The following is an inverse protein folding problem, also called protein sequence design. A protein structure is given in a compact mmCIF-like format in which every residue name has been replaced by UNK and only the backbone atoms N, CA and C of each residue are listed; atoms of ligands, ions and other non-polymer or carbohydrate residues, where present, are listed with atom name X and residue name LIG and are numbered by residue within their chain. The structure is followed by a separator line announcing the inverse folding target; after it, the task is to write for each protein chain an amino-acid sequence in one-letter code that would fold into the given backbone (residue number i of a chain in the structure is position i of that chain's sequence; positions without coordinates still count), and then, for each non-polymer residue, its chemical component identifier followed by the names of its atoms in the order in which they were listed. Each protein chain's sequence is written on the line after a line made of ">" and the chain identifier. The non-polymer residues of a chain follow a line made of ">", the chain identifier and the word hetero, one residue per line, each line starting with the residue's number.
data_IF_142391177182
#
_entry.id   IF_142391177182
#
_cell.length_a   1.000
_cell.length_b   1.000
_cell.length_c   1.000
_cell.angle_alpha   90.00
_cell.angle_beta   90.00
_cell.angle_gamma   90.00
#
_symmetry.space_group_name_H-M   'P 1'
#
loop_
_entity.id
_entity.type
_entity.pdbx_description
1 polymer ?
#
# COMPACT_ATOMS: atom_id res chain seq x y z
N UNK A 1 23.30 19.19 -57.20
CA UNK A 1 22.47 19.56 -56.16
C UNK A 1 21.70 18.20 -55.18
N UNK A 2 22.81 17.64 -53.73
CA UNK A 2 22.47 17.16 -53.07
C UNK A 2 21.33 17.29 -51.81
N UNK A 3 19.88 16.91 -51.92
CA UNK A 3 18.82 17.11 -51.14
C UNK A 3 19.85 15.95 -49.45
N UNK A 4 19.58 16.68 -48.58
CA UNK A 4 19.87 16.44 -47.19
C UNK A 4 18.67 15.46 -46.55
N UNK A 5 18.91 14.05 -46.96
CA UNK A 5 17.73 13.18 -45.94
C UNK A 5 17.78 13.57 -44.51
N UNK A 6 16.85 14.29 -44.18
CA UNK A 6 16.11 14.57 -42.47
C UNK A 6 15.81 13.07 -42.42
N UNK A 7 16.93 12.58 -41.47
CA UNK A 7 16.95 11.33 -40.80
C UNK A 7 16.05 11.70 -39.12
N UNK A 8 14.30 11.62 -39.25
CA UNK A 8 13.91 12.13 -37.91
C UNK A 8 14.07 10.81 -37.25
N UNK A 9 15.08 11.23 -36.30
CA UNK A 9 15.25 10.29 -34.82
C UNK A 9 13.91 10.01 -34.05
N UNK A 10 13.68 8.78 -34.12
CA UNK A 10 12.18 8.08 -33.64
C UNK A 10 12.65 8.18 -32.36
N UNK A 11 12.14 9.44 -31.44
CA UNK A 11 12.04 9.41 -30.46
C UNK A 11 11.73 8.11 -29.82
N UNK A 12 12.61 7.46 -29.21
CA UNK A 12 12.62 6.31 -28.34
C UNK A 12 11.03 6.57 -27.53
N UNK A 13 9.76 5.59 -27.58
CA UNK A 13 9.09 5.80 -26.64
C UNK A 13 9.28 5.98 -25.21
N UNK A 14 8.66 7.17 -24.36
CA UNK A 14 9.01 7.40 -23.34
C UNK A 14 8.42 6.24 -22.31
N UNK A 15 9.22 5.62 -21.37
CA UNK A 15 8.67 4.72 -20.51
C UNK A 15 7.83 5.23 -19.21
N UNK A 16 6.83 5.05 -19.12
CA UNK A 16 5.85 5.03 -18.24
C UNK A 16 5.14 3.89 -17.21
N UNK A 17 5.21 4.48 -15.94
CA UNK A 17 4.59 3.34 -15.44
C UNK A 17 3.12 3.97 -13.93
N UNK A 18 2.69 2.87 -14.63
CA UNK A 18 1.06 3.42 -14.46
C UNK A 18 0.61 2.37 -13.09
N UNK A 19 -0.39 2.77 -12.41
CA UNK A 19 -0.61 2.00 -11.33
C UNK A 19 -1.39 0.62 -11.89
N UNK A 20 -1.43 -0.77 -11.24
CA UNK A 20 -0.33 -0.85 -10.49
C UNK A 20 0.87 -0.85 -10.78
N UNK A 21 2.04 -0.51 -9.71
CA UNK A 21 3.13 -0.10 -10.27
C UNK A 21 4.28 -1.44 -10.27
N UNK A 22 3.74 -2.35 -9.56
CA UNK A 22 4.21 -3.65 -10.12
C UNK A 22 3.89 -4.47 -10.98
N UNK A 23 4.47 -5.80 -11.86
CA UNK A 23 3.94 -6.52 -12.52
C UNK A 23 2.31 -6.88 -12.09
N UNK A 24 1.54 -7.13 -13.21
CA UNK A 24 -0.30 -7.22 -12.72
C UNK A 24 -0.39 -8.58 -11.75
N UNK A 25 0.69 -9.50 -11.96
CA UNK A 25 0.05 -10.71 -11.38
C UNK A 25 0.73 -10.62 -10.13
N UNK A 26 1.50 -9.59 -10.06
CA UNK A 26 2.07 -9.32 -8.25
C UNK A 26 1.05 -8.22 -7.54
N UNK A 27 0.70 -9.22 -6.30
CA UNK A 27 -0.13 -9.06 -5.38
C UNK A 27 0.71 -8.59 -3.38
N UNK A 28 1.43 -7.31 -3.94
CA UNK A 28 1.77 -6.85 -2.76
C UNK A 28 1.46 -5.83 -2.42
N UNK A 29 0.33 -6.16 -1.23
CA UNK A 29 -0.20 -5.14 -0.52
C UNK A 29 0.74 -4.55 0.85
N UNK A 30 0.00 -3.14 1.51
CA UNK A 30 0.83 -2.78 2.86
C UNK A 30 2.46 -2.69 2.12
N UNK A 31 2.67 -1.91 1.13
CA UNK A 31 3.96 -1.87 0.99
C UNK A 31 4.95 -0.75 1.47
N UNK A 32 5.75 -1.00 2.28
CA UNK A 32 6.92 0.16 2.67
C UNK A 32 7.49 0.29 1.58
N UNK A 33 7.99 1.99 1.36
CA UNK A 33 8.49 1.92 0.56
C UNK A 33 10.47 2.57 1.38
N UNK A 34 11.56 2.22 0.62
CA UNK A 34 12.74 2.66 1.20
C UNK A 34 13.84 2.66 -0.03
N UNK A 35 15.02 3.60 0.15
CA UNK A 35 15.66 3.95 -0.95
C UNK A 35 16.86 3.46 -0.09
N UNK A 36 17.53 2.56 -0.79
CA UNK A 36 18.75 1.91 -0.06
C UNK A 36 19.83 1.68 -0.78
N UNK A 37 20.99 2.33 -1.05
CA UNK A 37 22.39 1.83 -1.73
C UNK A 37 21.48 2.39 -3.95
N UNK A 38 20.53 3.35 -3.59
CA UNK A 38 20.26 4.70 -4.62
C UNK A 38 19.43 3.47 -5.56
N UNK A 39 18.79 2.25 -4.96
CA UNK A 39 17.43 1.57 -5.31
C UNK A 39 16.06 2.29 -4.53
N UNK A 40 14.96 1.95 -4.67
CA UNK A 40 13.42 2.24 -4.22
C UNK A 40 13.05 0.30 -4.17
N UNK A 41 13.30 0.07 -2.62
CA UNK A 41 12.36 -1.40 -2.39
C UNK A 41 11.43 -1.25 -2.02
N UNK A 42 10.57 -2.49 -2.33
CA UNK A 42 9.61 -2.02 -1.26
C UNK A 42 9.21 -3.60 -0.94
N UNK A 43 8.80 -3.25 0.55
CA UNK A 43 8.60 -4.42 1.50
C UNK A 43 6.64 -4.39 1.84
N UNK A 44 6.40 -5.28 1.40
CA UNK A 44 5.05 -5.50 1.72
C UNK A 44 4.55 -7.45 2.35
N UNK A 45 2.90 -6.95 2.31
CA UNK A 45 2.57 -8.41 2.88
C UNK A 45 2.77 -9.22 1.24
N UNK A 46 2.03 -10.48 1.39
CA UNK A 46 2.37 -10.77 0.11
C UNK A 46 0.90 -11.80 0.18
N UNK A 47 0.19 -11.36 -0.54
CA UNK A 47 -1.80 -12.34 -0.68
C UNK A 47 -1.32 -12.87 -1.93
N UNK A 48 -2.10 -14.11 -1.93
CA UNK A 48 -2.36 -14.95 -3.15
C UNK A 48 -3.75 -14.71 -3.93
N UNK A 49 -3.25 -14.65 -5.13
CA UNK A 49 -4.42 -15.18 -6.34
C UNK A 49 -4.95 -16.02 -5.90
N UNK A 50 -6.73 -16.04 -5.99
CA UNK A 50 -7.67 -16.49 -5.60
C UNK A 50 -7.72 -17.55 -4.03
N UNK A 51 -6.56 -16.79 -3.24
CA UNK A 51 -6.22 -17.18 -1.78
C UNK A 51 -8.06 -17.19 -0.85
N UNK A 52 -7.84 -17.47 0.30
CA UNK A 52 -9.02 -17.61 1.33
C UNK A 52 -9.03 -16.67 2.25
N UNK A 53 -7.59 -16.01 2.36
CA UNK A 53 -7.26 -14.75 3.47
C UNK A 53 -6.40 -14.23 2.89
N UNK A 54 -6.20 -12.98 3.55
CA UNK A 54 -4.98 -12.21 3.96
C UNK A 54 -3.39 -13.06 3.84
N UNK A 55 -2.35 -12.65 2.98
CA UNK A 55 -0.93 -12.60 3.10
C UNK A 55 -0.34 -13.80 2.90
N UNK A 56 -1.14 -14.65 2.44
CA UNK A 56 -0.98 -16.25 1.73
C UNK A 56 0.18 -16.57 1.75
N UNK A 57 1.05 -16.10 1.12
CA UNK A 57 2.67 -16.08 0.44
C UNK A 57 3.54 -15.71 1.43
N UNK A 58 4.74 -15.84 1.34
CA UNK A 58 6.02 -15.21 1.92
C UNK A 58 6.71 -14.20 1.40
N UNK A 59 7.15 -14.02 2.36
CA UNK A 59 7.76 -12.63 1.77
C UNK A 59 8.71 -12.14 0.53
N UNK A 60 7.95 -11.66 -0.29
CA UNK A 60 9.51 -11.29 -2.03
C UNK A 60 9.56 -9.95 -1.58
N UNK A 61 10.72 -9.09 -2.55
CA UNK A 61 10.81 -7.87 -2.47
C UNK A 61 11.00 -7.63 -4.00
N UNK A 62 10.94 -6.63 -4.03
CA UNK A 62 10.79 -5.59 -5.93
C UNK A 62 11.58 -4.10 -5.70
N UNK A 63 12.08 -4.23 -6.37
CA UNK A 63 13.28 -2.88 -6.35
C UNK A 63 13.40 -2.04 -7.57
N UNK A 64 13.46 -1.20 -7.57
CA UNK A 64 14.09 0.05 -8.90
C UNK A 64 14.97 1.09 -8.36
N UNK A 65 15.72 0.99 -9.47
CA UNK A 65 16.52 2.39 -10.02
C UNK A 65 15.79 3.62 -9.48
N UNK A 66 16.49 4.59 -8.46
CA UNK A 66 15.47 6.14 -8.31
C UNK A 66 15.56 6.53 -9.42
N UNK A 67 16.18 6.60 -10.89
CA UNK A 67 16.33 7.01 -11.67
C UNK A 67 15.68 6.37 -13.02
N UNK A 68 15.38 5.53 -12.71
CA UNK A 68 14.27 4.82 -13.61
C UNK A 68 13.21 3.99 -13.13
N UNK A 69 12.04 4.25 -12.41
CA UNK A 69 11.06 3.76 -11.53
C UNK A 69 10.14 3.05 -12.35
N UNK A 70 10.32 2.79 -13.69
CA UNK A 70 10.31 1.86 -14.57
C UNK A 70 11.07 0.52 -14.72
N UNK A 71 12.22 0.69 -13.98
CA UNK A 71 12.81 -0.65 -14.42
C UNK A 71 12.71 -1.86 -13.11
N UNK A 72 11.30 -2.66 -13.02
CA UNK A 72 10.86 -2.87 -11.59
C UNK A 72 12.06 -4.74 -11.76
N UNK A 73 12.81 -4.96 -10.90
CA UNK A 73 13.57 -6.23 -10.55
C UNK A 73 12.86 -6.79 -9.43
N UNK A 74 12.52 -8.52 -9.79
CA UNK A 74 12.06 -9.10 -8.93
C UNK A 74 13.49 -9.52 -7.90
N UNK A 75 13.56 -9.49 -6.49
CA UNK A 75 14.79 -9.53 -6.46
C UNK A 75 14.86 -11.04 -5.48
N UNK A 76 13.25 -11.43 -5.41
CA UNK A 76 13.39 -12.86 -4.74
C UNK A 76 12.30 -13.18 -3.05
N UNK A 77 12.43 -14.35 -2.96
CA UNK A 77 11.87 -14.48 -1.51
C UNK A 77 12.82 -13.93 -0.86
N UNK A 78 12.23 -12.61 0.64
CA UNK A 78 13.34 -12.58 1.14
C UNK A 78 12.91 -13.12 2.93
N UNK A 79 11.73 -13.84 3.26
CA UNK A 79 11.43 -14.48 3.95
C UNK A 79 10.42 -15.53 4.08
N UNK A 80 10.72 -16.71 4.70
CA UNK A 80 10.01 -17.92 4.55
C UNK A 80 9.74 -18.22 5.87
N UNK A 81 8.09 -18.01 5.86
CA UNK A 81 7.37 -18.48 6.85
C UNK A 81 8.15 -19.78 7.80
N UNK A 82 8.01 -20.61 6.99
CA UNK A 82 8.51 -21.65 7.73
C UNK A 82 10.04 -21.95 8.58
N UNK A 83 10.49 -20.69 8.56
CA UNK A 83 11.95 -20.09 8.97
C UNK A 83 11.62 -19.74 10.70
N UNK A 84 9.81 -19.34 10.77
CA UNK A 84 9.86 -18.37 12.34
C UNK A 84 9.63 -20.09 13.01
N UNK A 85 10.67 -19.80 14.42
CA UNK A 85 10.34 -20.75 15.27
C UNK A 85 9.13 -20.84 15.55
N UNK A 86 8.06 -20.27 16.00
CA UNK A 86 6.75 -20.60 16.30
C UNK A 86 5.84 -20.95 14.96
N UNK A 87 6.12 -21.77 14.36
CA UNK A 87 5.97 -22.54 13.02
C UNK A 87 4.45 -22.79 13.06
N UNK A 88 3.30 -23.61 14.11
CA UNK A 88 2.32 -23.44 14.57
C UNK A 88 1.23 -22.01 14.35
N UNK A 89 2.08 -20.96 15.01
CA UNK A 89 1.46 -19.54 14.90
C UNK A 89 1.76 -18.94 13.76
N UNK A 90 2.50 -19.13 12.91
CA UNK A 90 3.21 -18.00 11.72
C UNK A 90 2.35 -18.64 10.67
N UNK A 91 1.26 -19.22 10.49
CA UNK A 91 0.67 -19.15 9.25
C UNK A 91 0.11 -18.43 8.06
N UNK A 92 0.58 -17.06 8.35
CA UNK A 92 0.67 -15.86 8.03
C UNK A 92 1.23 -14.74 8.40
N UNK A 93 2.16 -14.18 7.20
CA UNK A 93 3.15 -13.02 7.46
C UNK A 93 2.33 -11.56 7.04
N UNK A 94 1.46 -10.84 7.95
CA UNK A 94 1.55 -9.58 8.12
C UNK A 94 2.13 -8.64 7.71
N UNK A 95 1.90 -7.16 7.50
CA UNK A 95 2.58 -6.70 6.99
C UNK A 95 3.74 -6.10 7.69
N UNK A 96 5.33 -6.05 7.07
CA UNK A 96 6.85 -5.93 7.47
C UNK A 96 7.33 -4.47 7.18
N UNK A 97 7.97 -4.05 8.17
CA UNK A 97 8.79 -3.16 7.66
C UNK A 97 9.82 -3.50 8.10
N UNK A 98 11.22 -2.02 7.22
CA UNK A 98 12.61 -2.65 7.01
C UNK A 98 13.39 -1.27 7.01
N UNK A 99 14.44 -1.82 7.92
CA UNK A 99 15.61 -0.64 8.26
C UNK A 99 16.97 -1.10 8.02
N UNK A 100 17.27 -0.49 7.99
CA UNK A 100 19.03 -0.43 8.14
C UNK A 100 19.52 0.09 9.74
N UNK A 101 20.34 -0.92 9.79
CA UNK A 101 20.80 -0.73 11.28
C UNK A 101 22.15 0.64 11.56
N UNK A 102 22.37 0.28 12.71
CA UNK A 102 24.02 1.40 12.99
C UNK A 102 25.34 0.40 12.48
N UNK A 103 25.29 -0.64 12.41
CA UNK A 103 25.56 -1.76 11.81
C UNK A 103 26.03 -2.43 10.72
N UNK A 104 24.96 -1.66 9.88
CA UNK A 104 25.28 -1.30 8.01
C UNK A 104 23.99 -2.93 8.04
N UNK A 105 23.37 -3.45 8.83
CA UNK A 105 22.57 -4.71 8.34
C UNK A 105 21.32 -4.24 8.13
N UNK A 106 20.43 -4.87 7.66
CA UNK A 106 18.94 -4.55 7.47
C UNK A 106 18.11 -5.37 8.37
N UNK A 107 17.13 -5.00 8.96
CA UNK A 107 16.35 -5.41 9.91
C UNK A 107 14.71 -5.26 9.75
N UNK A 108 14.08 -6.51 9.29
CA UNK A 108 13.00 -6.38 9.11
C UNK A 108 11.66 -7.31 10.30
N UNK A 109 10.90 -6.04 10.64
CA UNK A 109 9.62 -6.38 11.69
C UNK A 109 8.75 -6.57 11.03
N UNK A 110 8.57 -7.87 12.12
CA UNK A 110 6.77 -7.96 11.29
C UNK A 110 5.85 -9.08 12.45
N UNK A 111 4.79 -8.68 11.83
CA UNK A 111 3.82 -9.63 12.78
C UNK A 111 3.24 -10.77 12.66
N UNK A 112 3.03 -11.70 13.53
CA UNK A 112 2.05 -13.32 12.34
C UNK A 112 0.93 -13.25 12.84
N UNK A 113 0.09 -13.93 12.23
CA UNK A 113 -1.26 -14.32 12.55
C UNK A 113 -1.37 -14.94 14.32
N UNK A 114 -2.44 -15.25 14.62
CA UNK A 114 -2.90 -15.81 16.00
C UNK A 114 -1.60 -15.00 17.14
N UNK A 115 -0.57 -14.22 17.03
CA UNK A 115 0.15 -13.78 17.55
C UNK A 115 0.08 -12.53 17.73
N UNK A 116 0.67 -12.05 19.24
CA UNK A 116 0.72 -10.42 19.29
C UNK A 116 2.35 -10.13 19.50
N UNK A 117 3.40 -11.29 19.08
CA UNK A 117 4.73 -10.96 19.26
C UNK A 117 5.51 -10.08 17.76
N UNK A 118 6.02 -9.05 18.14
CA UNK A 118 6.76 -8.11 17.02
C UNK A 118 7.88 -9.30 17.04
N UNK A 119 7.94 -10.03 15.87
CA UNK A 119 9.31 -10.66 15.22
C UNK A 119 10.23 -9.97 14.23
N UNK A 120 11.45 -10.00 14.89
CA UNK A 120 12.54 -9.27 13.58
C UNK A 120 13.48 -10.58 13.48
N UNK A 121 13.96 -10.25 11.81
CA UNK A 121 14.83 -11.08 11.05
C UNK A 121 15.65 -9.88 10.39
N UNK A 122 17.17 -10.41 10.05
CA UNK A 122 18.15 -9.83 9.44
C UNK A 122 19.06 -10.30 8.64
N UNK A 123 19.46 -9.33 8.07
CA UNK A 123 20.46 -10.00 6.60
C UNK A 123 21.26 -8.41 6.65
N UNK A 124 22.47 -9.30 5.74
CA UNK A 124 23.37 -8.23 5.53
C UNK A 124 22.91 -7.42 4.13
N UNK A 125 21.74 -7.95 3.69
CA UNK A 125 21.35 -6.87 2.29
C UNK A 125 20.18 -6.58 2.30
N UNK A 126 19.56 -5.53 2.00
CA UNK A 126 18.44 -4.86 1.98
C UNK A 126 17.30 -5.79 0.80
N UNK A 127 17.75 -7.10 0.50
CA UNK A 127 16.79 -7.70 -0.27
C UNK A 127 17.39 -9.54 -0.56
N UNK A 128 18.55 -9.42 0.81
CA UNK A 128 18.68 -10.85 0.44
C UNK A 128 17.83 -11.50 1.12
N UNK A 129 18.13 -12.71 1.99
CA UNK A 129 17.32 -14.07 2.60
C UNK A 129 17.33 -13.41 3.96
N UNK A 130 16.42 -12.92 4.94
CA UNK A 130 16.85 -12.63 5.80
C UNK A 130 16.73 -13.75 6.87
N UNK A 131 16.76 -14.02 8.43
CA UNK A 131 17.19 -14.93 9.13
C UNK A 131 16.54 -14.66 10.53
N UNK A 132 15.59 -15.25 10.89
CA UNK A 132 14.85 -14.67 12.21
C UNK A 132 16.23 -14.62 13.29
N UNK A 133 16.07 -13.41 13.89
CA UNK A 133 16.87 -13.02 15.18
C UNK A 133 16.24 -13.05 16.50
N UNK A 134 14.54 -12.88 16.24
CA UNK A 134 14.24 -12.83 17.82
C UNK A 134 13.08 -12.10 17.96
N UNK A 135 12.30 -11.94 19.11
CA UNK A 135 10.91 -11.26 19.22
C UNK A 135 11.47 -10.17 20.24
N UNK A 136 10.90 -8.71 19.50
CA UNK A 136 11.34 -7.83 20.71
C UNK A 136 10.53 -8.24 22.18
N UNK A 137 11.34 -7.53 23.15
CA UNK A 137 11.50 -8.23 24.63
C UNK A 137 11.81 -6.56 25.42
N UNK A 138 11.28 -6.59 26.47
CA UNK A 138 11.97 -5.54 27.65
C UNK A 138 12.94 -5.77 28.22
N UNK A 139 13.71 -5.06 29.03
CA UNK A 139 15.55 -5.19 29.31
C UNK A 139 15.50 -6.33 30.38
N UNK A 140 13.96 -6.81 31.39
CA UNK A 140 14.36 -8.17 31.89
C UNK A 140 14.72 -9.63 31.11
N UNK A 141 14.47 -9.24 29.36
CA UNK A 141 14.22 -10.47 28.36
C UNK A 141 12.97 -11.01 28.35
N UNK A 142 11.87 -10.69 29.23
CA UNK A 142 10.66 -11.11 28.89
C UNK A 142 9.86 -10.55 27.20
N UNK A 143 9.60 -11.45 26.22
CA UNK A 143 8.86 -11.08 24.97
C UNK A 143 7.34 -10.48 25.33
N UNK A 144 7.54 -9.39 24.72
CA UNK A 144 6.09 -8.05 24.59
C UNK A 144 5.53 -8.38 24.04
N UNK A 145 4.16 -8.28 24.44
CA UNK A 145 2.87 -8.14 23.13
C UNK A 145 2.34 -9.46 23.80
N UNK A 146 2.73 -10.26 24.78
CA UNK A 146 2.04 -12.00 24.64
C UNK A 146 1.42 -12.23 26.37
N UNK A 147 1.11 -11.10 26.91
CA UNK A 147 1.01 -10.73 28.46
C UNK A 147 -0.36 -10.04 28.65
N UNK A 148 -1.36 -10.22 29.32
CA UNK A 148 -2.09 -9.45 29.57
C UNK A 148 -1.79 -7.79 30.54
N UNK A 149 -2.41 -7.06 29.67
CA UNK A 149 -2.01 -5.73 30.07
C UNK A 149 -1.03 -4.97 28.66
N UNK A 150 0.09 -5.81 28.11
CA UNK A 150 0.71 -5.50 27.30
C UNK A 150 -0.12 -5.32 25.77
N UNK A 151 0.45 -3.92 25.24
CA UNK A 151 0.18 -3.47 23.74
C UNK A 151 -0.25 -4.63 22.69
N UNK A 152 -1.29 -4.76 22.22
CA UNK A 152 -0.89 -5.76 20.94
C UNK A 152 0.16 -4.95 19.83
N UNK A 153 1.13 -5.88 19.42
CA UNK A 153 1.85 -5.74 18.55
C UNK A 153 1.48 -6.04 17.18
N UNK A 154 1.43 -5.01 16.04
CA UNK A 154 0.54 -5.27 15.02
C UNK A 154 0.95 -4.26 13.74
N UNK A 155 1.09 -4.06 12.54
CA UNK A 155 1.41 -3.55 11.98
C UNK A 155 2.92 -2.84 12.20
N UNK A 156 4.23 -2.98 12.02
CA UNK A 156 5.04 -2.20 12.58
C UNK A 156 5.60 -1.22 11.64
N UNK A 157 5.77 -0.03 12.05
CA UNK A 157 6.70 0.79 11.49
C UNK A 157 7.90 1.15 12.54
N UNK A 158 9.10 1.18 11.82
CA UNK A 158 9.93 1.02 12.21
C UNK A 158 11.24 2.72 11.60
N UNK A 159 11.90 3.13 12.34
CA UNK A 159 12.30 4.45 11.88
C UNK A 159 13.53 4.85 13.13
N UNK A 160 15.05 5.17 11.74
CA UNK A 160 15.90 5.50 12.88
C UNK A 160 16.30 7.42 12.97
N UNK A 161 16.00 7.78 13.68
CA UNK A 161 15.99 9.33 13.74
C UNK A 161 17.44 9.74 13.99
N UNK A 162 18.05 11.01 13.39
CA UNK A 162 19.38 11.49 13.11
C UNK A 162 20.19 11.80 14.07
N UNK A 163 19.79 11.15 15.57
CA UNK A 163 20.69 10.81 16.29
C UNK A 163 21.04 9.48 16.52
N UNK A 164 20.73 8.55 15.77
CA UNK A 164 20.65 6.86 15.87
C UNK A 164 19.87 6.52 16.59
N UNK A 165 18.80 7.03 17.44
CA UNK A 165 18.17 6.39 18.09
C UNK A 165 16.56 5.60 17.12
N UNK A 166 16.08 4.50 17.66
CA UNK A 166 14.97 3.66 16.82
C UNK A 166 13.91 3.29 17.23
N UNK A 167 12.94 3.99 17.04
CA UNK A 167 11.77 3.67 17.31
C UNK A 167 10.85 2.82 16.31
N UNK A 168 10.11 1.94 17.48
CA UNK A 168 9.18 0.88 17.10
C UNK A 168 7.88 1.34 17.12
N UNK A 169 7.01 1.57 16.15
CA UNK A 169 5.78 2.22 16.13
C UNK A 169 4.90 0.83 15.94
N UNK A 170 3.92 0.84 16.62
CA UNK A 170 2.65 -0.61 16.32
C UNK A 170 1.56 -0.15 16.50
N UNK A 171 0.60 -0.77 16.61
CA UNK A 171 -0.67 -1.01 17.55
C UNK A 171 -1.83 -1.23 16.56
N UNK A 172 -3.21 -1.68 17.32
CA UNK A 172 -4.60 -2.03 16.84
C UNK A 172 -5.45 -1.83 17.62
N UNK A 173 -6.70 -1.00 16.94
CA UNK A 173 -7.32 0.07 17.51
C UNK A 173 -9.12 -0.49 16.82
N UNK A 174 -9.82 -1.59 16.95
CA UNK A 174 -11.04 -2.40 16.48
C UNK A 174 -12.09 -1.46 17.48
N UNK A 175 -12.65 -2.05 17.44
CA UNK A 175 -14.03 -2.08 18.37
C UNK A 175 -13.48 -2.31 20.07
N UNK A 176 -13.38 -3.93 19.93
CA UNK A 176 -12.69 -4.14 21.27
C UNK A 176 -11.50 -3.16 22.07
N UNK A 177 -11.70 -3.20 23.22
CA UNK A 177 -10.17 -2.97 23.90
C UNK A 177 -9.56 -3.55 24.28
N UNK A 178 -9.75 -4.76 23.83
CA UNK A 178 -8.68 -6.00 24.58
C UNK A 178 -9.08 -7.29 23.81
N UNK A 179 -8.21 -7.91 23.94
CA UNK A 179 -8.26 -9.30 23.03
C UNK A 179 -8.59 -10.43 23.70
N UNK A 180 -8.63 -11.75 23.62
CA UNK A 180 -8.79 -13.03 24.28
C UNK A 180 -8.49 -12.92 25.58
N UNK A 181 -6.81 -12.54 24.96
CA UNK A 181 -6.15 -12.74 26.01
C UNK A 181 -5.57 -11.82 27.60
N UNK A 182 -6.21 -10.32 27.22
CA UNK A 182 -6.57 -9.15 27.97
C UNK A 182 -5.50 -8.46 27.37
N UNK A 183 -5.29 -8.55 26.05
CA UNK A 183 -3.86 -7.91 25.60
C UNK A 183 -4.78 -6.30 25.45
N UNK A 184 -3.78 -5.28 25.10
CA UNK A 184 -5.01 -3.34 25.30
C UNK A 184 -4.76 -3.40 23.49
N UNK A 185 -5.93 -3.32 23.33
CA UNK A 185 -5.79 -2.43 21.76
C UNK A 185 -6.38 -1.02 21.86
N UNK A 186 -6.07 0.06 22.18
CA UNK A 186 -6.36 1.50 22.10
C UNK A 186 -5.82 2.18 21.40
N UNK A 187 -4.88 2.11 20.56
CA UNK A 187 -4.45 3.52 19.98
C UNK A 187 -3.41 3.00 19.38
N UNK A 188 -2.50 3.89 18.76
CA UNK A 188 -1.14 3.78 18.20
C UNK A 188 0.44 3.70 19.19
N UNK A 189 0.98 3.17 19.70
CA UNK A 189 1.88 3.15 20.56
C UNK A 189 3.28 3.22 19.47
N UNK A 190 4.49 3.85 20.65
CA UNK A 190 5.99 3.58 20.69
C UNK A 190 6.42 3.48 21.40
N UNK A 191 7.57 2.43 21.26
CA UNK A 191 8.96 2.42 22.07
C UNK A 191 9.98 2.78 21.13
N UNK A 192 11.22 2.98 22.16
CA UNK A 192 12.70 3.24 21.64
C UNK A 192 13.17 1.71 21.75
N UNK A 193 14.20 1.25 20.85
CA UNK A 193 14.98 0.10 21.01
C UNK A 193 16.54 0.60 21.12
N UNK A 194 16.90 -0.68 21.98
CA UNK A 194 18.18 -0.57 22.21
C UNK A 194 19.40 -0.78 20.57
N UNK A 195 20.65 -0.63 20.99
CA UNK A 195 21.15 -1.06 19.62
C UNK A 195 20.84 -2.39 18.85
N UNK A 196 20.63 -3.71 20.22
CA UNK A 196 20.62 -5.09 19.42
C UNK A 196 19.49 -4.73 19.00
N UNK A 197 18.74 -3.98 18.29
CA UNK A 197 17.09 -3.79 17.90
C UNK A 197 16.40 -4.82 17.74
N UNK A 198 15.96 -5.44 19.18
CA UNK A 198 15.42 -6.36 19.31
C UNK A 198 15.07 -6.02 21.38
N UNK A 199 15.92 -5.15 22.17
CA UNK A 199 15.22 -4.83 23.44
C UNK A 199 14.85 -3.61 23.36
N UNK A 200 13.59 -3.55 24.14
CA UNK A 200 13.24 -2.28 24.61
C UNK A 200 14.08 -0.82 25.19
N UNK A 201 14.36 0.05 25.11
CA UNK A 201 14.76 0.68 26.02
C UNK A 201 14.23 1.38 27.03
N UNK A 202 12.53 1.20 26.59
CA UNK A 202 11.40 1.51 27.58
C UNK A 202 10.42 0.79 27.09
N UNK A 203 9.16 0.78 28.25
CA UNK A 203 7.95 0.21 27.53
C UNK A 203 7.47 1.26 27.22
N UNK A 204 6.15 0.54 26.05
CA UNK A 204 5.87 1.52 24.87
C UNK A 204 4.61 2.35 25.46
N UNK A 205 4.51 2.91 25.26
CA UNK A 205 3.28 4.22 25.18
C UNK A 205 2.70 4.68 24.44
N UNK A 206 1.54 5.26 24.59
CA UNK A 206 0.41 5.31 23.65
C UNK A 206 0.46 6.75 22.81
N UNK A 207 0.89 7.26 21.36
CA UNK A 207 0.72 8.32 21.03
C UNK A 207 0.15 8.77 20.04
N UNK A 208 -1.67 8.22 19.66
CA UNK A 208 -2.31 8.61 19.16
C UNK A 208 -3.44 7.55 19.96
N UNK A 209 -4.25 7.80 20.97
CA UNK A 209 -4.97 7.09 21.71
C UNK A 209 -6.59 6.80 20.52
N UNK A 210 -7.60 6.05 21.37
CA UNK A 210 -8.52 5.44 20.88
C UNK A 210 -9.59 6.70 21.10
N UNK A 211 -9.50 7.65 21.85
CA UNK A 211 -10.48 9.02 22.22
C UNK A 211 -9.46 9.93 21.78
N UNK A 212 -8.61 9.69 20.88
CA UNK A 212 -7.54 11.06 19.92
C UNK A 212 -8.95 11.71 19.52
N UNK A 213 -9.11 13.05 19.57
CA UNK A 213 -10.24 14.05 18.94
C UNK A 213 -9.23 14.67 17.65
N UNK A 214 -10.28 14.09 16.69
CA UNK A 214 -9.79 14.41 15.45
C UNK A 214 -11.33 14.49 14.74
N UNK A 215 -10.73 14.86 13.24
CA UNK A 215 -12.14 15.08 12.68
C UNK A 215 -12.51 14.04 12.24
N UNK A 216 -14.02 13.85 12.03
CA UNK A 216 -15.17 12.50 11.51
C UNK A 216 -14.25 11.26 12.15
N UNK A 217 -14.15 11.56 12.95
CA UNK A 217 -13.37 10.09 13.98
C UNK A 217 -12.45 9.08 13.07
N UNK A 218 -11.37 10.17 12.32
CA UNK A 218 -10.28 9.96 11.72
C UNK A 218 -9.21 9.26 12.67
N UNK A 219 -9.25 8.85 13.63
CA UNK A 219 -8.69 8.61 14.73
C UNK A 219 -7.74 6.85 14.02
N UNK A 220 -6.70 6.63 14.73
CA UNK A 220 -5.96 5.22 14.23
C UNK A 220 -6.40 4.08 14.33
N UNK A 221 -6.79 3.11 13.28
CA UNK A 221 -6.65 1.81 13.16
C UNK A 221 -6.04 0.98 13.37
N UNK A 222 -4.79 1.13 12.45
CA UNK A 222 -3.96 0.04 12.24
C UNK A 222 -2.48 0.88 10.89
N UNK A 223 -1.57 -0.03 10.58
CA UNK A 223 -0.71 0.33 9.29
C UNK A 223 0.54 1.59 10.45
N UNK A 224 1.25 1.34 10.92
CA UNK A 224 2.31 2.62 11.25
C UNK A 224 3.36 2.68 10.67
N UNK A 225 3.36 3.73 10.29
CA UNK A 225 4.66 3.91 9.41
C UNK A 225 5.22 5.28 9.94
N UNK A 226 6.43 5.94 10.07
CA UNK A 226 6.81 7.05 10.43
C UNK A 226 7.59 7.73 9.36
N UNK A 227 7.69 8.90 9.15
CA UNK A 227 8.85 9.25 8.28
C UNK A 227 9.43 10.98 8.82
N UNK A 228 10.24 11.27 8.51
CA UNK A 228 11.00 12.96 9.02
C UNK A 228 11.27 13.37 7.77
N UNK A 229 10.43 14.89 7.75
CA UNK A 229 10.41 15.19 6.55
C UNK A 229 10.83 16.81 6.93
N UNK A 230 12.09 17.46 6.50
CA UNK A 230 11.93 18.77 6.88
C UNK A 230 11.64 19.14 8.74
N UNK A 231 12.28 18.42 9.49
CA UNK A 231 12.02 18.19 10.47
C UNK A 231 10.89 18.58 11.67
N UNK A 232 9.65 17.56 10.19
CA UNK A 232 8.60 17.40 11.08
C UNK A 232 8.51 15.74 10.73
N UNK A 233 7.71 15.04 12.04
CA UNK A 233 7.90 13.85 11.85
C UNK A 233 6.63 13.17 11.48
N UNK A 234 6.14 12.71 10.29
CA UNK A 234 4.46 12.17 9.56
C UNK A 234 4.47 10.62 10.58
N UNK A 235 3.94 11.04 11.20
CA UNK A 235 2.96 9.37 11.25
C UNK A 235 1.89 9.51 10.34
N UNK A 236 1.91 8.04 9.43
CA UNK A 236 1.29 7.79 8.81
C UNK A 236 0.64 6.22 9.33
N UNK A 237 -1.00 6.26 8.92
CA UNK A 237 -1.48 5.39 9.97
C UNK A 237 -3.10 4.94 8.72
N UNK A 238 -3.28 3.98 8.67
CA UNK A 238 -5.00 3.14 8.34
C UNK A 238 -5.83 4.33 9.53
N UNK A 239 -6.56 4.86 9.07
CA UNK A 239 -7.83 5.62 9.72
C UNK A 239 -9.20 4.33 10.19
N UNK A 240 -9.48 4.41 11.49
CA UNK A 240 -10.85 3.92 11.06
C UNK A 240 -12.25 4.50 9.90
N UNK A 241 -12.09 4.97 9.45
CA UNK A 241 -13.26 6.35 8.47
C UNK A 241 -12.54 5.60 6.90
N UNK A 242 -11.72 4.58 6.66
CA UNK A 242 -10.88 4.41 5.71
C UNK A 242 -10.05 5.43 5.05
N UNK A 243 -8.99 4.89 4.07
CA UNK A 243 -7.95 5.45 3.89
C UNK A 243 -6.22 5.98 4.12
N UNK A 244 -5.71 6.19 3.83
CA UNK A 244 -4.34 6.54 4.39
C UNK A 244 -4.23 8.35 4.91
N UNK A 245 -4.21 7.94 6.70
CA UNK A 245 -3.84 9.25 7.30
C UNK A 245 -2.91 9.85 7.51
N UNK A 246 -2.34 11.29 8.52
CA UNK A 246 -1.06 11.35 8.77
C UNK A 246 -1.45 12.40 9.75
N UNK A 247 -0.79 12.02 10.90
CA UNK A 247 -0.41 12.68 12.25
C UNK A 247 1.04 14.01 11.78
N UNK A 248 1.42 14.61 12.46
CA UNK A 248 2.54 15.29 12.73
C UNK A 248 3.20 15.60 14.09
N UNK A 249 4.41 15.81 13.96
CA UNK A 249 4.51 16.54 15.27
C UNK A 249 6.27 17.11 15.12
N UNK A 250 6.92 17.58 16.19
CA UNK A 250 8.30 17.82 15.96
C UNK A 250 9.01 16.97 16.97
N UNK A 251 8.37 16.05 17.34
CA UNK A 251 9.19 14.50 18.47
C UNK A 251 8.47 13.25 17.49
N UNK A 252 10.06 12.30 18.20
CA UNK A 252 9.17 10.97 17.61
C UNK A 252 8.43 10.30 18.04
N UNK A 253 7.88 10.83 19.54
CA UNK A 253 7.56 9.79 20.21
C UNK A 253 5.99 10.74 20.91
N UNK A 254 5.78 12.13 20.89
CA UNK A 254 5.05 12.75 21.59
C UNK A 254 4.25 13.86 20.43
N UNK A 255 3.03 14.41 20.98
CA UNK A 255 2.13 15.62 20.46
C UNK A 255 2.25 15.91 18.87
N UNK A 256 1.69 14.67 18.77
CA UNK A 256 1.30 14.59 17.30
C UNK A 256 -0.38 15.13 17.85
N UNK A 257 -0.18 16.05 15.93
CA UNK A 257 -1.73 16.72 15.58
C UNK A 257 -2.12 16.72 14.23
N UNK A 258 -3.36 15.69 14.27
CA UNK A 258 -4.11 15.33 13.33
C UNK A 258 -3.80 16.36 11.88
N UNK A 259 -3.23 15.76 10.43
CA UNK A 259 -2.81 16.37 9.77
C UNK A 259 -3.96 16.46 8.60
N UNK A 260 -4.73 15.29 8.17
CA UNK A 260 -5.45 14.72 7.06
C UNK A 260 -5.39 13.57 6.62
N UNK A 261 -6.31 13.28 5.65
CA UNK A 261 -6.12 12.39 4.92
C UNK A 261 -5.45 12.68 3.87
N UNK A 262 -4.54 11.65 3.14
CA UNK A 262 -3.58 11.37 2.52
C UNK A 262 -3.89 11.29 0.94
N UNK A 263 -4.27 9.75 1.25
CA UNK A 263 -5.32 9.01 0.29
C UNK A 263 -6.03 7.94 0.21
N UNK A 264 -7.05 7.93 -0.25
CA UNK A 264 -8.32 6.58 -0.50
C UNK A 264 -8.15 5.95 -2.26
N UNK A 265 -7.44 4.83 -2.12
CA UNK A 265 -7.72 3.98 -3.35
C UNK A 265 -9.03 4.01 -3.85
N UNK A 266 -9.77 4.22 -3.28
CA UNK A 266 -11.05 4.48 -3.49
C UNK A 266 -12.10 6.25 -3.63
N UNK A 267 -11.18 7.02 -3.89
CA UNK A 267 -11.24 7.99 -3.49
C UNK A 267 -12.56 8.76 -2.45
N UNK A 268 -12.33 8.33 -1.27
CA UNK A 268 -13.60 8.65 -0.56
C UNK A 268 -12.69 9.45 0.29
N UNK A 269 -13.54 10.87 0.50
CA UNK A 269 -13.37 11.80 1.23
C UNK A 269 -13.35 13.45 -0.11
N UNK A 270 -12.80 12.58 -1.58
CA UNK A 270 -12.66 14.07 -2.61
C UNK A 270 -14.08 13.46 -3.40
N UNK A 271 -14.63 14.93 -3.78
CA UNK A 271 -15.63 15.03 -4.79
C UNK A 271 -16.92 14.27 -4.60
N UNK A 272 -17.49 14.09 -3.05
CA UNK A 272 -18.63 13.64 -3.05
C UNK A 272 -18.62 12.73 -2.56
N UNK A 273 -17.50 11.30 -2.72
CA UNK A 273 -17.44 9.99 -2.45
C UNK A 273 -17.25 9.37 -0.77
N UNK A 274 -17.71 8.84 -0.41
CA UNK A 274 -17.92 7.95 0.61
C UNK A 274 -17.70 6.78 0.57
N UNK A 275 -17.66 5.82 1.51
CA UNK A 275 -17.63 4.67 1.88
C UNK A 275 -19.11 3.79 1.54
N UNK A 276 -20.06 4.43 1.35
CA UNK A 276 -21.38 3.70 0.45
C UNK A 276 -21.46 4.15 -1.45
N UNK A 277 -20.80 5.21 -1.65
CA UNK A 277 -20.43 5.52 -3.45
C UNK A 277 -19.41 5.29 -3.62
N UNK A 278 -18.54 4.63 -3.03
CA UNK A 278 -16.75 4.78 -3.37
C UNK A 278 -16.58 4.94 -5.21
N UNK A 279 -15.68 5.21 -5.56
CA UNK A 279 -15.21 4.99 -7.12
C UNK A 279 -14.50 3.98 -7.58
N UNK A 280 -14.19 3.05 -6.30
CA UNK A 280 -13.83 2.22 -6.35
C UNK A 280 -13.76 1.40 -4.99
N UNK A 281 -13.65 -0.39 -5.41
CA UNK A 281 -13.81 -0.94 -3.81
C UNK A 281 -13.06 -0.58 -2.67
N UNK A 282 -13.61 -0.63 -1.85
CA UNK A 282 -13.05 -0.29 -0.73
C UNK A 282 -12.83 -0.97 0.67
N UNK A 283 -11.60 -1.06 1.53
CA UNK A 283 -11.60 -1.87 2.46
C UNK A 283 -10.78 -1.42 3.38
N UNK A 284 -9.53 -1.82 3.66
CA UNK A 284 -8.26 -1.78 4.38
C UNK A 284 -7.22 -1.03 4.01
N UNK A 285 -6.39 -0.36 4.14
CA UNK A 285 -5.51 0.56 3.62
C UNK A 285 -4.38 0.46 4.32
N UNK A 286 -3.14 0.55 3.76
CA UNK A 286 -1.75 0.38 4.31
C UNK A 286 -0.82 0.93 4.08
N UNK A 287 -0.06 1.49 3.85
CA UNK A 287 1.39 2.39 2.89
C UNK A 287 2.15 3.45 3.28
N UNK A 288 3.47 4.23 3.13
CA UNK A 288 3.76 5.10 3.47
C UNK A 288 3.90 6.42 2.17
N UNK A 289 4.97 7.07 2.62
CA UNK A 289 5.55 8.12 2.36
C UNK A 289 7.12 7.90 1.80
N UNK A 290 7.25 8.48 0.63
CA UNK A 290 8.92 8.36 0.42
C UNK A 290 8.78 9.23 -0.97
N UNK A 291 10.63 10.04 -0.21
CA UNK A 291 10.63 10.74 -1.26
C UNK A 291 11.76 10.66 -2.24
N UNK A 292 11.61 10.78 -3.73
CA UNK A 292 12.58 9.57 -5.04
C UNK A 292 12.57 11.04 -5.96
N UNK A 293 13.59 11.47 -5.81
CA UNK A 293 14.46 12.23 -7.36
C UNK A 293 13.60 13.84 -7.23
N UNK A 294 13.56 14.11 -5.77
CA UNK A 294 12.59 15.80 -5.47
C UNK A 294 11.51 15.48 -5.44
N UNK A 295 10.32 14.60 -5.60
CA UNK A 295 9.25 14.05 -5.93
C UNK A 295 8.88 13.35 -4.53
N UNK A 296 7.32 13.30 -4.02
CA UNK A 296 7.04 12.82 -2.53
C UNK A 296 5.80 11.76 -3.90
N UNK A 297 5.51 10.50 -2.80
CA UNK A 297 4.75 9.66 -3.52
C UNK A 297 4.13 8.99 -1.78
N UNK A 298 3.31 8.77 -2.22
CA UNK A 298 2.69 7.94 -1.36
C UNK A 298 2.07 6.80 -1.62
N UNK A 299 2.51 5.68 -1.26
CA UNK A 299 2.16 4.21 -1.45
C UNK A 299 0.87 3.88 -0.31
N UNK A 300 0.28 2.98 -1.18
CA UNK A 300 -1.51 2.26 -1.10
C UNK A 300 -1.29 1.50 -1.64
N UNK A 301 -2.76 -0.19 -1.24
CA UNK A 301 -3.05 -0.76 -2.28
C UNK A 301 -4.30 -1.07 -2.31
N UNK A 302 -5.11 -1.30 -3.69
CA UNK A 302 -6.20 -1.34 -3.88
C UNK A 302 -6.71 -2.84 -3.77
N UNK A 303 -8.18 -3.07 -3.59
CA UNK A 303 -8.69 -4.44 -3.73
C UNK A 303 -8.59 -4.84 -5.48
N UNK A 304 -8.51 -6.32 -5.93
CA UNK A 304 -9.11 -7.01 -6.88
C UNK A 304 -9.90 -8.24 -6.76
N UNK A 305 -10.23 -9.22 -7.73
CA UNK A 305 -10.51 -10.32 -7.91
C UNK A 305 -11.95 -10.10 -6.96
N UNK A 306 -12.35 -9.03 -6.70
CA UNK A 306 -13.69 -9.58 -5.66
C UNK A 306 -13.73 -10.07 -4.44
N UNK A 307 -12.48 -9.54 -3.48
CA UNK A 307 -11.78 -10.15 -2.58
C UNK A 307 -11.34 -8.79 -2.09
N UNK A 308 -11.53 -9.15 -0.43
CA UNK A 308 -10.22 -8.53 0.16
C UNK A 308 -9.00 -9.08 0.42
N UNK A 309 -9.13 -10.31 -0.15
CA UNK A 309 -7.69 -11.01 0.04
C UNK A 309 -6.53 -10.95 -1.31
N UNK A 310 -6.62 -10.09 -1.68
CA UNK A 310 -6.38 -9.91 -3.59
C UNK A 310 -5.61 -8.69 -3.52
N UNK A 311 -4.75 -8.20 -3.08
CA UNK A 311 -4.59 -6.67 -3.34
C UNK A 311 -3.08 -6.51 -4.07
N UNK A 312 -3.21 -5.57 -4.67
CA UNK A 312 -1.93 -4.77 -5.43
C UNK A 312 -1.55 -3.30 -5.16
N UNK A 313 -0.60 -2.95 -5.03
CA UNK A 313 0.50 -2.03 -4.66
C UNK A 313 0.23 -1.15 -5.66
N UNK A 314 -0.13 0.26 -5.23
CA UNK A 314 -0.55 1.41 -6.12
C UNK A 314 0.06 2.49 -5.61
N UNK A 315 0.47 3.64 -6.12
CA UNK A 315 1.25 5.04 -5.40
C UNK A 315 0.91 6.00 -6.31
N UNK A 316 0.62 7.29 -5.11
CA UNK A 316 0.29 8.53 -6.10
C UNK A 316 1.09 9.25 -5.80
N UNK A 317 1.57 10.49 -6.64
CA UNK A 317 2.66 11.68 -6.21
C UNK A 317 1.45 12.65 -5.30
N UNK A 318 2.14 13.38 -4.36
CA UNK A 318 1.67 14.15 -3.50
C UNK A 318 2.68 14.98 -3.15
N UNK A 319 2.37 16.29 -2.54
CA UNK A 319 3.02 17.57 -2.62
C UNK A 319 2.77 17.85 -0.79
N UNK A 320 3.86 17.96 -0.48
CA UNK A 320 4.00 18.82 0.98
C UNK A 320 4.55 19.81 0.60
N UNK A 321 3.48 20.87 1.50
CA UNK A 321 3.81 22.55 1.55
C UNK A 321 4.68 23.13 2.25
N UNK A 322 5.15 23.84 2.20
CA UNK A 322 6.28 24.73 2.86
C UNK A 322 5.78 24.88 5.06
N UNK A 323 4.90 24.21 4.84
CA UNK A 323 3.87 24.58 6.73
C UNK A 323 3.89 22.98 6.73
N UNK A 324 4.59 21.63 6.22
CA UNK A 324 3.87 20.56 6.08
C UNK A 324 2.76 19.88 5.91
N UNK A 325 1.51 20.80 5.78
CA UNK A 325 0.33 20.25 5.32
C UNK A 325 0.29 19.49 3.79
N UNK A 326 -0.31 18.03 3.84
CA UNK A 326 -0.17 17.10 2.36
C UNK A 326 -2.18 17.57 2.48
N UNK A 327 -2.35 17.86 1.24
CA UNK A 327 -3.56 17.72 0.64
C UNK A 327 -3.68 16.39 0.00
N UNK A 328 -5.36 16.01 0.73
CA UNK A 328 -5.05 14.29 -0.50
C UNK A 328 -5.06 14.49 -1.73
N UNK A 329 -4.89 13.21 -2.31
CA UNK A 329 -4.68 13.06 -3.56
C UNK A 329 -5.50 12.07 -3.89
N UNK A 330 -6.00 12.28 -5.40
CA UNK A 330 -6.93 11.10 -6.19
C UNK A 330 -6.23 9.97 -6.45
N UNK A 331 -6.48 8.69 -6.57
CA UNK A 331 -6.20 7.65 -6.93
C UNK A 331 -6.72 7.65 -8.61
N UNK A 332 -5.47 7.35 -9.12
CA UNK A 332 -5.11 7.78 -10.72
C UNK A 332 -4.61 6.41 -11.49
N UNK A 333 -4.77 6.37 -12.68
CA UNK A 333 -4.17 5.19 -13.59
C UNK A 333 -2.71 5.82 -13.70
N UNK A 334 -2.04 6.93 -12.91
CA UNK A 334 -0.70 7.21 -13.27
C UNK A 334 0.30 6.60 -12.66
N UNK A 335 0.26 6.58 -11.23
CA UNK A 335 1.27 5.76 -10.49
C UNK A 335 2.43 6.30 -10.21
N UNK A 336 3.52 5.98 -10.49
CA UNK A 336 4.94 6.56 -9.93
C UNK A 336 5.26 7.40 -11.33
N UNK A 337 4.08 7.44 -12.49
CA UNK A 337 4.41 8.58 -13.67
C UNK A 337 4.64 9.88 -13.17
N UNK A 338 5.91 10.64 -13.82
CA UNK A 338 5.80 12.16 -13.51
C UNK A 338 4.81 13.09 -14.44
N UNK A 339 3.48 13.10 -13.73
CA UNK A 339 2.06 13.47 -14.62
C UNK A 339 1.58 12.60 -15.04
N UNK A 340 0.66 13.45 -16.06
CA UNK A 340 -0.39 12.23 -16.47
C UNK A 340 0.33 11.19 -18.02
N UNK A 341 -0.43 10.11 -18.08
CA UNK A 341 -0.01 9.28 -19.21
C UNK A 341 -0.04 9.94 -20.68
N UNK A 342 0.42 9.43 -21.71
CA UNK A 342 0.05 9.52 -23.22
C UNK A 342 -0.92 9.25 -23.13
N UNK A 343 -1.64 9.94 -24.04
CA UNK A 343 -2.88 9.42 -24.75
C UNK A 343 -2.52 8.59 -26.31
N UNK A 344 -2.01 8.81 -26.95
CA UNK A 344 -1.38 7.92 -27.47
C UNK A 344 -0.61 6.31 -27.00
N UNK A 345 -0.91 5.39 -28.03
CA UNK A 345 -1.00 4.05 -27.25
C UNK A 345 -1.81 3.36 -26.99
N UNK A 346 -1.48 2.05 -26.15
CA UNK A 346 -2.66 0.75 -26.02
C UNK A 346 -1.88 0.58 -24.46
N UNK A 347 -2.99 0.29 -23.70
CA UNK A 347 -2.95 0.65 -22.11
C UNK A 347 -3.91 -0.57 -21.88
N UNK A 348 -3.49 -1.20 -21.10
CA UNK A 348 -4.17 -2.69 -20.09
C UNK A 348 -5.25 -2.00 -19.64
N UNK A 349 -6.87 -2.78 -19.58
CA UNK A 349 -7.89 -2.39 -18.96
C UNK A 349 -7.57 -2.24 -17.14
N UNK A 350 -6.45 -3.14 -16.73
CA UNK A 350 -6.57 -3.51 -15.41
C UNK A 350 -5.48 -1.66 -14.85
N UNK A 351 -5.29 -0.99 -15.72
CA UNK A 351 -4.90 0.26 -15.24
C UNK A 351 -6.21 1.69 -14.57
N UNK A 352 -7.80 0.52 -14.50
CA UNK A 352 -8.26 1.40 -14.01
C UNK A 352 -8.62 1.99 -12.87
N UNK A 353 -8.93 2.98 -12.54
CA UNK A 353 -8.97 3.57 -11.12
C UNK A 353 -10.30 4.40 -11.03
N UNK A 354 -11.18 4.13 -11.56
CA UNK A 354 -12.71 3.96 -10.85
C UNK A 354 -12.98 2.78 -11.91
N UNK A 355 -13.93 1.74 -10.79
CA UNK A 355 -15.00 0.28 -11.20
C UNK A 355 -15.74 0.57 -10.20
N UNK A 356 -16.69 0.86 -10.63
CA UNK A 356 -18.39 0.51 -10.12
C UNK A 356 -19.50 0.35 -10.87
N UNK A 357 -20.48 0.15 -10.19
CA UNK A 357 -21.87 -0.25 -11.08
C UNK A 357 -22.71 0.87 -10.10
N UNK A 358 -23.20 1.79 -11.28
CA UNK A 358 -24.35 2.77 -10.71
C UNK A 358 -25.42 2.38 -10.60
N UNK A 359 -26.13 1.29 -10.69
CA UNK A 359 -27.18 0.75 -9.88
C UNK A 359 -27.24 0.25 -8.91
N UNK A 360 -25.88 0.24 -8.13
CA UNK A 360 -25.93 -0.45 -6.58
C UNK A 360 -26.39 0.61 -5.50
N UNK A 361 -27.21 -0.16 -4.98
CA UNK A 361 -27.82 1.19 -3.89
C UNK A 361 -26.93 0.61 -2.62
N UNK A 362 -27.04 1.72 -1.49
CA UNK A 362 -26.48 1.55 -0.15
C UNK A 362 -27.28 0.50 0.76
N UNK A 363 -28.89 0.60 0.31
CA UNK A 363 -29.72 -0.66 1.00
C UNK A 363 -29.71 -2.60 0.45
N UNK A 364 -28.87 -2.66 -0.59
CA UNK A 364 -28.56 -3.76 -1.60
C UNK A 364 -27.63 -4.63 0.05
N UNK A 365 -28.54 -5.83 0.03
CA UNK A 365 -27.57 -7.00 0.48
C UNK A 365 -25.94 -7.37 -0.15
N UNK A 366 -25.08 -7.05 1.07
CA UNK A 366 -23.74 -7.24 0.33
C UNK A 366 -23.15 -8.57 -0.66
N UNK A 367 -24.11 -9.24 -0.64
CA UNK A 367 -24.20 -10.31 -1.55
C UNK A 367 -24.39 -9.97 -2.70
N UNK A 368 -25.79 -9.20 -2.89
CA UNK A 368 -26.05 -8.92 -4.05
C UNK A 368 -25.04 -7.84 -4.77
N UNK A 369 -24.53 -6.69 -4.16
CA UNK A 369 -23.94 -5.42 -4.79
C UNK A 369 -22.51 -6.70 -5.43
N UNK A 370 -21.64 -7.76 -4.38
CA UNK A 370 -20.50 -8.64 -5.19
C UNK A 370 -20.87 -8.89 -6.51
N UNK A 371 -22.23 -9.93 -6.55
CA UNK A 371 -22.47 -10.25 -8.04
C UNK A 371 -22.67 -9.25 -9.09
N UNK A 372 -23.02 -7.36 -8.49
CA UNK A 372 -23.34 -6.31 -9.47
C UNK A 372 -21.87 -5.99 -9.77
N UNK A 373 -21.18 -6.17 -9.06
CA UNK A 373 -20.04 -4.58 -9.18
C UNK A 373 -18.71 -5.78 -9.81
N UNK A 374 -17.87 -5.14 -10.92
CA UNK A 374 -17.06 -4.76 -11.85
C UNK A 374 -15.82 -5.10 -11.02
N UNK A 375 -14.68 -5.84 -11.34
CA UNK A 375 -13.77 -6.08 -10.44
C UNK A 375 -12.55 -6.64 -11.85
N UNK A 376 -11.48 -6.14 -11.27
CA UNK A 376 -10.15 -6.69 -12.22
C UNK A 376 -9.66 -8.11 -11.46
N UNK A 377 -9.23 -8.92 -12.33
CA UNK A 377 -9.04 -10.31 -12.19
C UNK A 377 -7.85 -10.67 -13.53
N UNK A 378 -7.31 -12.02 -13.15
CA UNK A 378 -6.77 -12.79 -14.16
C UNK A 378 -7.41 -14.33 -14.48
N UNK A 379 -7.17 -14.70 -15.70
CA UNK A 379 -6.76 -16.27 -15.28
C UNK A 379 -5.80 -16.68 -14.74
N UNK A 380 -5.61 -18.34 -14.97
CA UNK A 380 -4.71 -18.29 -14.49
C UNK A 380 -4.20 -19.03 -13.12
N UNK A 381 -3.37 -19.44 -12.43
CA UNK A 381 -2.44 -19.87 -11.76
C UNK A 381 -2.02 -18.76 -10.73
N UNK A 382 -2.02 -18.34 -9.27
CA UNK A 382 -1.12 -17.52 -8.33
C UNK A 382 0.32 -17.15 -9.23
N UNK A 383 0.59 -16.20 -9.52
CA UNK A 383 1.92 -15.87 -10.12
C UNK A 383 2.25 -16.61 -11.71
N UNK A 384 1.20 -16.43 -12.28
CA UNK A 384 1.04 -16.56 -13.65
C UNK A 384 1.47 -15.33 -14.42
N UNK A 385 2.74 -15.76 -15.35
CA UNK A 385 3.26 -14.62 -15.84
C UNK A 385 2.35 -14.13 -17.18
N UNK A 386 1.84 -15.61 -17.66
CA UNK A 386 1.53 -15.45 -19.12
C UNK A 386 -0.38 -14.67 -19.51
N UNK A 387 -0.85 -14.49 -18.18
CA UNK A 387 -2.14 -13.52 -18.70
C UNK A 387 -2.13 -12.49 -18.21
N UNK A 388 -2.65 -11.19 -19.07
CA UNK A 388 -2.84 -9.87 -18.73
C UNK A 388 -4.40 -10.50 -17.66
N UNK A 389 -4.10 -9.39 -16.62
CA UNK A 389 -5.68 -8.49 -16.10
C UNK A 389 -6.36 -8.26 -16.56
N UNK A 390 -7.87 -8.10 -16.56
CA UNK A 390 -9.06 -7.94 -17.45
C UNK A 390 -10.07 -7.33 -16.08
N UNK A 391 -11.13 -6.38 -16.81
CA UNK A 391 -12.29 -6.08 -15.99
C UNK A 391 -13.45 -7.46 -16.50
N UNK A 392 -13.80 -7.92 -14.97
CA UNK A 392 -14.85 -8.95 -15.05
C UNK A 392 -16.14 -8.54 -14.75
N UNK A 393 -17.15 -9.05 -15.20
CA UNK A 393 -18.61 -8.70 -14.76
C UNK A 393 -18.76 -7.33 -14.88
N UNK A 394 -18.77 -7.21 -16.39
CA UNK A 394 -19.08 -5.99 -17.19
C UNK A 394 -20.78 -6.03 -17.09
N UNK A 395 -21.75 -5.65 -16.55
CA UNK A 395 -22.97 -5.24 -16.97
C UNK A 395 -23.34 -4.05 -16.71
N UNK A 396 -25.24 -3.93 -16.88
CA UNK A 396 -26.05 -2.59 -17.20
C UNK A 396 -25.19 -2.02 -15.93
N UNK A 397 -24.93 -0.63 -16.13
CA UNK A 397 -25.04 0.49 -15.11
C UNK A 397 -23.44 0.61 -14.74
N UNK A 398 -22.74 -0.47 -15.32
CA UNK A 398 -21.30 -0.97 -14.54
C UNK A 398 -20.42 0.69 -15.49
N UNK A 399 -19.10 1.40 -14.60
CA UNK A 399 -18.53 2.47 -15.00
C UNK A 399 -17.17 2.14 -14.89
N UNK A 400 -16.46 1.82 -15.90
CA UNK A 400 -15.01 2.29 -15.46
C UNK A 400 -14.20 3.25 -15.88
N UNK A 401 -13.58 3.94 -15.20
CA UNK A 401 -12.41 5.06 -15.68
C UNK A 401 -10.72 5.38 -15.54
N UNK A 402 -10.29 5.99 -16.27
CA UNK A 402 -9.09 6.13 -16.26
C UNK A 402 -8.59 7.53 -16.27
N UNK A 403 -7.54 8.12 -14.98
CA UNK A 403 -7.02 9.27 -14.76
C UNK A 403 -5.37 8.98 -14.73
N UNK A 404 -4.89 10.27 -15.41
CA UNK A 404 -4.82 10.98 -16.08
C UNK A 404 -4.04 11.04 -17.44
N UNK A 405 -5.01 11.42 -18.61
CA UNK A 405 -4.33 11.35 -19.72
C UNK A 405 -3.98 12.64 -20.68
N UNK A 406 -2.65 12.79 -20.66
CA UNK A 406 -2.31 14.17 -21.91
C UNK A 406 -2.34 13.86 -23.62
N UNK A 407 -3.88 14.47 -23.79
CA UNK A 407 -4.25 14.50 -25.31
C UNK A 407 -3.08 15.97 -25.67
N UNK A 408 -2.09 15.52 -26.36
CA UNK A 408 -1.26 16.25 -27.05
C UNK A 408 -2.19 17.63 -27.92
N UNK A 409 -2.32 19.20 -28.01
CA UNK A 409 -2.60 20.37 -27.84
C UNK A 409 -3.33 20.21 -29.49
N UNK A 410 -3.70 19.34 -29.63
CA UNK A 410 -4.73 19.47 -31.30
C UNK A 410 -6.31 19.09 -31.16
N UNK A 411 -6.78 19.15 -29.80
CA UNK A 411 -7.96 19.31 -29.66
C UNK A 411 -8.58 20.26 -29.25
N UNK A 412 -9.79 20.80 -29.97
CA UNK A 412 -9.89 22.05 -29.57
C UNK A 412 -10.48 22.31 -28.16
N UNK A 413 -10.51 23.17 -27.13
CA UNK A 413 -10.91 22.46 -25.86
C UNK A 413 -12.52 23.05 -25.81
N UNK A 414 -12.89 23.83 -26.55
CA UNK A 414 -14.28 24.46 -27.09
C UNK A 414 -15.63 23.31 -26.82
N UNK A 415 -15.24 22.14 -26.57
CA UNK A 415 -16.48 21.28 -26.87
C UNK A 415 -16.35 20.48 -25.08
N UNK A 416 -17.12 20.60 -24.28
CA UNK A 416 -17.25 19.83 -22.85
C UNK A 416 -17.75 18.31 -23.40
N UNK A 417 -16.86 17.36 -23.20
CA UNK A 417 -17.04 16.41 -22.90
C UNK A 417 -15.40 14.98 -23.30
N UNK A 418 -14.61 15.04 -22.27
CA UNK A 418 -13.86 14.13 -22.41
C UNK A 418 -14.28 12.57 -22.44
N UNK A 419 -15.29 11.67 -23.67
CA UNK A 419 -15.56 10.38 -23.22
C UNK A 419 -14.49 9.87 -23.90
N UNK A 420 -13.93 8.92 -23.64
CA UNK A 420 -13.15 7.93 -23.94
C UNK A 420 -14.34 6.65 -24.47
N UNK A 421 -14.36 6.73 -25.65
CA UNK A 421 -14.93 6.13 -26.41
C UNK A 421 -14.02 4.11 -26.30
N UNK A 422 -14.70 3.45 -25.22
CA UNK A 422 -13.86 2.07 -25.32
C UNK A 422 -14.74 1.45 -26.21
N UNK A 423 -14.13 0.88 -27.23
CA UNK A 423 -14.98 -0.27 -28.22
C UNK A 423 -14.62 -1.38 -27.86
N UNK A 424 -15.51 -1.95 -27.47
CA UNK A 424 -16.15 -3.16 -26.51
C UNK A 424 -16.11 -4.53 -28.61
N UNK A 425 -15.29 -5.02 -28.24
CA UNK A 425 -15.46 -6.10 -28.96
C UNK A 425 -16.37 -7.31 -27.93
N UNK A 426 -17.92 -6.90 -28.16
CA UNK A 426 -18.54 -8.53 -27.62
C UNK A 426 -18.29 -9.55 -28.80
N UNK A 427 -17.52 -10.07 -28.27
CA UNK A 427 -17.77 -11.60 -28.15
C UNK A 427 -18.55 -12.60 -27.37
N UNK A 428 -19.34 -12.23 -28.28
CA UNK A 428 -20.67 -13.35 -28.16
C UNK A 428 -20.83 -14.53 -29.15
N UNK A 429 -20.09 -15.49 -28.11
CA UNK A 429 -20.02 -16.69 -28.32
C UNK A 429 -21.90 -17.31 -28.80
N UNK A 430 -22.01 -17.06 -30.05
CA UNK A 430 -23.20 -18.07 -30.27
C UNK A 430 -23.30 -19.91 -29.91
N UNK A 431 -23.53 -20.20 -29.23
CA UNK A 431 -23.54 -21.81 -29.24
C UNK A 431 -24.93 -21.94 -29.86
N UNK A 432 -24.54 -22.15 -31.10
CA UNK A 432 -25.39 -22.99 -32.21
C UNK A 432 -25.73 -24.31 -31.33
N UNK A 433 -26.95 -24.84 -30.93
CA UNK A 433 -27.48 -26.36 -30.64
C UNK A 433 -27.81 -26.32 -32.14
N UNK A 434 -27.11 -27.24 -32.31
CA UNK A 434 -27.72 -28.39 -33.68
C UNK A 434 -27.83 -30.15 -33.21
N UNK A 435 -28.37 -30.59 -33.07
CA UNK A 435 -28.83 -31.83 -32.92
C UNK A 435 -28.29 -33.07 -32.14
#
# INVERSE_FOLDING_TARGET
>A
MIIPSYIKERKQPMKQIFNPYLPSYEYIPDGEPHIFNNRLYIYGSHDRFNGTTYCENDYVCWSAPVDDLSDWRFEGEIYNRKQHPHKEECLILFAPDVIQGSDGRYYLYYSVAHSSRMSVAVCDSPAGHFEYLGDVKTKDGRVYGIQSGDYVQFDPGVFMDDDGSVYLYSGFCPKKTEDEHGRIMEGAFVCRLMPDMLTMYELPHIIIPRNWTCPDNAGFFEASSMRKINGIYYFIYSARINGLHYATSRYPDRDFVYGGRIHSSSDIGLRGYTIDNAAYPNGNTHGSIIAVNNHYYIFDHRFSNNTSFCRQGVAERINIEKNGHISQVEATSCGLNNGPLSAEGTYPSYIACHIRNLTITSDMPKEDRLKLMPYITQDGEDRDYGDDQYIKNMQNGCMVGYKYFNFNNNIDINNNANILTTDYVNNSINSNNSN
#
